data_IF_145519387350
#
_entry.id   IF_145519387350
#
_cell.length_a   1.000
_cell.length_b   1.000
_cell.length_c   1.000
_cell.angle_alpha   90.00
_cell.angle_beta   90.00
_cell.angle_gamma   90.00
#
_symmetry.space_group_name_H-M   'P 1'
#
loop_
_entity.id
_entity.type
_entity.pdbx_description
1 polymer ?
#
# COMPACT_ATOMS: atom_id res chain seq x y z
N UNK A 1 15.96 -6.41 -19.00
CA UNK A 1 15.15 -5.54 -19.75
C UNK A 1 13.24 -5.68 -19.78
N UNK A 2 13.25 -6.88 -19.04
CA UNK A 2 11.34 -7.24 -19.67
C UNK A 2 10.53 -6.70 -18.32
N UNK A 3 11.36 -6.21 -16.95
CA UNK A 3 10.50 -6.02 -15.68
C UNK A 3 10.01 -4.72 -15.73
N UNK A 4 10.20 -3.51 -16.49
CA UNK A 4 9.62 -2.28 -16.79
C UNK A 4 8.75 -2.43 -17.62
N UNK A 5 7.98 -3.07 -18.06
CA UNK A 5 6.88 -2.92 -19.69
C UNK A 5 5.76 -3.22 -18.22
N UNK A 6 4.71 -1.89 -18.81
CA UNK A 6 3.48 -1.97 -18.20
C UNK A 6 2.51 -1.49 -19.48
N UNK A 7 1.11 -1.82 -19.26
CA UNK A 7 -0.14 -1.39 -20.20
C UNK A 7 -0.22 -0.23 -20.37
N UNK A 8 -0.45 0.99 -21.40
CA UNK A 8 -0.30 1.62 -21.46
C UNK A 8 -1.83 2.48 -21.17
N UNK A 9 -2.62 1.40 -20.90
CA UNK A 9 -4.04 1.63 -20.62
C UNK A 9 -4.54 1.51 -19.38
N UNK A 10 -3.17 1.09 -18.10
CA UNK A 10 -3.30 0.67 -17.03
C UNK A 10 -2.36 1.51 -16.45
N UNK A 11 -0.97 0.54 -15.82
CA UNK A 11 -0.27 1.20 -14.68
C UNK A 11 -0.05 2.82 -15.00
N UNK A 12 0.81 2.93 -16.64
CA UNK A 12 0.92 3.98 -17.27
C UNK A 12 0.01 5.24 -17.28
N UNK A 13 -1.24 5.20 -17.24
CA UNK A 13 -2.53 6.18 -17.00
C UNK A 13 -2.90 6.41 -15.95
N UNK A 14 -2.63 5.49 -14.59
CA UNK A 14 -2.93 5.88 -13.41
C UNK A 14 -2.57 6.35 -12.42
N UNK A 15 -3.43 7.39 -11.91
CA UNK A 15 -2.76 7.93 -10.33
C UNK A 15 -2.51 7.29 -9.07
N UNK A 16 -3.50 6.13 -8.92
CA UNK A 16 -3.09 5.06 -7.70
C UNK A 16 -2.93 3.80 -8.19
N UNK A 17 -2.25 2.89 -8.02
CA UNK A 17 -2.02 1.44 -7.97
C UNK A 17 -1.67 0.54 -6.76
N UNK A 18 -2.40 -0.46 -6.78
CA UNK A 18 -2.20 -1.61 -5.88
C UNK A 18 -1.51 -2.51 -6.44
N UNK A 19 -0.38 -2.72 -5.73
CA UNK A 19 0.66 -3.76 -5.84
C UNK A 19 0.21 -4.48 -4.75
N UNK A 20 0.95 -6.20 -4.90
CA UNK A 20 1.28 -7.40 -4.14
C UNK A 20 2.30 -7.73 -4.19
N UNK A 21 2.94 -8.28 -3.47
CA UNK A 21 4.13 -9.21 -3.67
C UNK A 21 5.26 -8.88 -4.82
N UNK A 22 5.26 -7.21 -5.08
CA UNK A 22 6.04 -6.92 -5.91
C UNK A 22 7.86 -6.68 -5.62
N UNK A 23 8.59 -6.34 -6.52
CA UNK A 23 9.96 -6.36 -5.98
C UNK A 23 10.31 -4.69 -5.90
N UNK A 24 10.85 -4.53 -4.67
CA UNK A 24 11.00 -3.07 -4.58
C UNK A 24 11.50 -2.22 -5.35
N UNK A 25 12.08 -2.05 -6.38
CA UNK A 25 13.23 -1.40 -7.67
C UNK A 25 12.12 -0.99 -8.06
N UNK A 26 10.73 -1.73 -8.61
CA UNK A 26 9.34 -1.19 -9.16
C UNK A 26 8.45 -0.46 -8.52
N UNK A 27 8.48 -1.12 -7.29
CA UNK A 27 7.76 -0.02 -6.16
C UNK A 27 8.50 1.34 -6.34
N UNK A 28 9.74 1.63 -6.50
CA UNK A 28 10.12 2.48 -6.19
C UNK A 28 9.69 3.49 -7.60
N UNK A 29 9.96 2.70 -8.79
CA UNK A 29 9.96 3.20 -10.38
C UNK A 29 8.44 4.20 -9.98
N UNK A 30 7.55 3.14 -9.37
CA UNK A 30 6.16 3.73 -9.59
C UNK A 30 5.62 5.50 -8.62
N UNK A 31 6.21 5.22 -7.63
CA UNK A 31 6.37 6.11 -6.51
C UNK A 31 7.15 7.08 -7.43
N UNK A 32 8.35 6.80 -8.56
CA UNK A 32 8.97 7.92 -9.12
C UNK A 32 8.64 8.79 -10.02
N UNK A 33 7.33 7.94 -10.49
CA UNK A 33 6.75 7.91 -11.52
C UNK A 33 5.50 9.48 -10.82
N UNK A 34 4.76 9.95 -9.79
CA UNK A 34 4.57 10.37 -8.67
C UNK A 34 2.83 9.72 -8.65
N UNK A 35 3.17 8.27 -9.09
CA UNK A 35 1.59 7.32 -8.41
C UNK A 35 1.85 6.97 -7.25
N UNK A 36 0.42 7.03 -7.01
CA UNK A 36 0.48 6.79 -5.33
C UNK A 36 0.08 5.62 -4.92
N UNK A 37 1.61 4.61 -4.81
CA UNK A 37 1.44 2.99 -4.54
C UNK A 37 1.03 2.64 -3.36
N UNK A 38 0.12 1.72 -3.55
CA UNK A 38 -0.56 0.95 -2.53
C UNK A 38 -0.13 -0.22 -2.34
N UNK A 39 0.58 -0.78 -1.44
CA UNK A 39 1.30 -1.88 -1.36
C UNK A 39 1.11 -2.77 -0.13
N UNK A 40 0.64 -4.13 -0.70
CA UNK A 40 0.46 -5.29 0.24
C UNK A 40 1.19 -6.46 0.68
N UNK A 41 2.31 -6.11 1.48
CA UNK A 41 3.04 -6.77 1.87
C UNK A 41 3.28 -7.40 3.71
N UNK A 42 3.81 -8.47 3.97
CA UNK A 42 4.06 -8.93 5.22
C UNK A 42 4.92 -8.72 5.86
N UNK A 43 6.25 -8.11 5.32
CA UNK A 43 6.90 -7.36 6.21
C UNK A 43 7.44 -6.35 6.02
N UNK A 44 7.49 -5.68 7.42
CA UNK A 44 7.17 -4.25 7.45
C UNK A 44 8.49 -3.38 6.85
N UNK A 45 9.82 -4.51 6.84
CA UNK A 45 11.09 -3.71 6.81
C UNK A 45 11.83 -4.19 5.65
N UNK A 46 10.17 -4.67 4.60
CA UNK A 46 11.11 -5.22 3.16
C UNK A 46 10.90 -3.57 2.40
N UNK A 47 12.01 -3.74 1.29
CA UNK A 47 12.14 -2.23 0.59
C UNK A 47 10.97 -1.93 -0.20
N UNK A 48 10.12 -2.80 -0.56
CA UNK A 48 8.63 -2.04 -1.15
C UNK A 48 7.88 -2.06 -0.18
N UNK A 49 7.88 -2.27 1.38
CA UNK A 49 7.07 -1.83 2.24
C UNK A 49 7.41 0.03 3.04
N UNK A 50 8.89 -0.33 3.02
CA UNK A 50 9.38 1.28 3.00
C UNK A 50 9.18 2.02 1.95
N UNK A 51 9.10 1.96 0.97
CA UNK A 51 9.17 2.47 -0.52
C UNK A 51 7.63 3.21 -0.93
N UNK A 52 6.81 2.32 -0.69
CA UNK A 52 5.47 2.57 -0.97
C UNK A 52 4.48 3.89 -0.03
N UNK A 53 3.81 4.27 -0.77
CA UNK A 53 2.69 5.76 -0.41
C UNK A 53 2.35 5.08 0.69
N UNK A 54 1.78 4.12 0.97
CA UNK A 54 0.51 3.44 1.56
C UNK A 54 1.05 1.90 2.14
N UNK A 55 1.19 1.33 2.99
CA UNK A 55 1.47 0.13 2.81
C UNK A 55 0.85 -0.50 3.93
N UNK A 56 0.05 -1.54 3.71
CA UNK A 56 -0.78 -2.82 4.53
C UNK A 56 -0.37 -3.77 4.65
N UNK A 57 0.50 -3.97 6.22
CA UNK A 57 0.88 -4.97 6.83
C UNK A 57 0.25 -6.26 6.88
N UNK A 58 -0.13 -7.06 6.01
CA UNK A 58 -0.64 -8.43 6.27
C UNK A 58 -0.40 -9.27 5.16
N UNK A 59 -1.27 -10.86 5.42
CA UNK A 59 -1.41 -11.46 4.36
C UNK A 59 -2.30 -11.29 3.48
N UNK A 60 -2.06 -11.28 1.92
CA UNK A 60 -2.80 -10.61 1.05
C UNK A 60 -4.56 -10.90 1.23
N UNK A 61 -4.27 -12.53 1.64
CA UNK A 61 -5.60 -12.95 1.60
C UNK A 61 -6.43 -12.14 2.57
N UNK A 62 -6.44 -11.72 3.61
CA UNK A 62 -6.79 -11.29 4.60
C UNK A 62 -7.25 -9.38 3.93
N UNK A 63 -6.09 -9.11 3.75
CA UNK A 63 -6.08 -7.41 2.95
C UNK A 63 -6.95 -7.18 2.14
N UNK A 64 -7.07 -8.14 1.41
CA UNK A 64 -8.31 -7.95 0.23
C UNK A 64 -9.65 -7.94 0.49
N UNK A 65 -9.62 -9.19 1.26
CA UNK A 65 -11.28 -9.63 1.77
C UNK A 65 -11.80 -8.19 2.68
N UNK A 66 -10.67 -7.23 3.37
CA UNK A 66 -10.83 -6.01 4.42
C UNK A 66 -11.01 -4.69 3.60
N UNK A 67 -9.85 -5.12 2.22
CA UNK A 67 -10.49 -3.75 1.38
C UNK A 67 -11.68 -3.90 0.71
N UNK A 68 -12.13 -4.88 0.19
CA UNK A 68 -13.16 -4.97 -0.46
C UNK A 68 -14.44 -4.93 0.09
N UNK A 69 -14.20 -4.97 1.66
CA UNK A 69 -15.44 -5.02 2.72
C UNK A 69 -15.31 -3.62 3.24
N UNK A 70 -14.53 -2.72 3.00
CA UNK A 70 -14.19 -1.64 3.63
C UNK A 70 -14.57 -0.59 2.12
N UNK A 71 -14.41 -0.88 1.12
CA UNK A 71 -14.51 -0.08 0.03
C UNK A 71 -15.94 -0.19 0.25
N UNK A 72 -17.20 -1.28 0.29
CA UNK A 72 -18.69 -1.14 0.56
C UNK A 72 -18.85 -0.36 1.10
N UNK A 73 -18.68 -0.42 2.62
CA UNK A 73 -18.83 0.22 3.76
C UNK A 73 -18.72 2.07 3.98
N UNK A 74 -17.65 2.34 3.36
CA UNK A 74 -17.35 3.78 2.95
C UNK A 74 -17.49 4.49 1.64
N UNK A 75 -18.41 3.01 0.72
CA UNK A 75 -18.82 3.73 -0.58
C UNK A 75 -18.96 5.50 -0.59
N UNK A 76 -20.67 5.65 0.14
CA UNK A 76 -20.88 6.67 0.42
C UNK A 76 -20.64 7.98 1.52
N UNK A 77 -19.89 7.49 2.47
CA UNK A 77 -19.22 8.20 3.38
C UNK A 77 -18.17 9.47 3.27
N UNK A 78 -18.51 10.28 2.23
CA UNK A 78 -17.26 10.84 1.24
C UNK A 78 -16.49 11.62 2.75
N UNK A 79 -16.98 12.25 3.79
CA UNK A 79 -16.52 13.11 4.91
C UNK A 79 -15.46 11.98 5.60
N UNK A 80 -15.97 11.02 5.69
CA UNK A 80 -14.93 10.15 6.61
C UNK A 80 -13.74 9.55 5.65
N UNK A 81 -14.05 9.80 4.65
CA UNK A 81 -12.88 8.85 3.42
C UNK A 81 -11.89 10.31 3.25
N UNK A 82 -12.86 11.72 3.42
CA UNK A 82 -11.77 12.47 2.94
C UNK A 82 -10.76 13.16 4.94
N UNK A 83 -11.38 12.76 5.29
CA UNK A 83 -10.76 12.31 6.83
C UNK A 83 -9.64 11.64 6.97
N UNK A 84 -10.45 10.32 6.63
CA UNK A 84 -9.45 9.39 6.62
C UNK A 84 -7.81 9.80 5.65
N UNK A 85 -7.88 9.96 4.53
CA UNK A 85 -6.90 10.13 3.86
C UNK A 85 -6.27 11.71 4.07
N UNK A 86 -7.03 12.04 4.98
CA UNK A 86 -5.72 13.84 5.40
C UNK A 86 -4.93 13.49 6.33
N UNK A 87 -5.68 12.74 7.57
CA UNK A 87 -4.65 12.49 8.55
C UNK A 87 -4.00 10.91 8.49
N UNK A 88 -3.94 10.30 7.50
CA UNK A 88 -3.12 9.02 7.11
C UNK A 88 -1.29 9.25 7.13
N UNK A 89 -0.88 8.44 8.27
CA UNK A 89 0.50 8.67 8.12
C UNK A 89 1.46 6.85 7.93
N UNK A 90 1.56 6.86 6.71
CA UNK A 90 2.30 5.60 6.12
C UNK A 90 3.18 5.20 7.51
N UNK A 91 4.33 6.09 8.01
CA UNK A 91 5.64 6.12 8.58
C UNK A 91 5.20 5.48 9.83
N UNK A 92 4.43 5.87 10.43
CA UNK A 92 3.55 6.04 11.36
C UNK A 92 3.05 4.67 11.81
N UNK A 93 2.12 4.01 10.42
CA UNK A 93 1.55 2.30 10.57
C UNK A 93 2.86 1.19 10.39
N UNK A 94 3.67 2.12 9.79
CA UNK A 94 5.07 0.67 9.56
C UNK A 94 5.56 0.73 11.26
N UNK A 95 5.60 2.12 11.54
CA UNK A 95 6.30 1.82 13.15
C UNK A 95 5.35 1.42 14.23
N UNK A 96 4.09 1.07 14.21
CA UNK A 96 3.49 0.87 14.78
C UNK A 96 3.36 -0.76 14.75
N UNK A 97 3.01 -1.51 13.21
CA UNK A 97 3.53 -2.77 13.02
C UNK A 97 4.35 -3.59 13.49
N UNK A 98 5.83 -2.61 13.95
CA UNK A 98 7.25 -3.28 13.89
C UNK A 98 7.35 -3.04 15.60
N UNK A 99 6.33 -2.39 16.43
CA UNK A 99 6.33 -2.14 17.40
C UNK A 99 5.22 -3.26 18.23
N UNK A 100 4.53 -3.69 17.30
CA UNK A 100 3.57 -5.05 17.44
C UNK A 100 4.28 -6.37 17.70
N UNK A 101 5.22 -6.20 16.37
CA UNK A 101 6.02 -7.66 16.50
C UNK A 101 7.15 -7.63 17.94
N UNK A 102 7.79 -6.56 17.82
CA UNK A 102 8.58 -6.31 18.84
C UNK A 102 8.08 -7.22 20.06
N UNK A 103 6.72 -6.13 20.56
CA UNK A 103 6.10 -6.63 22.11
C UNK A 103 5.78 -8.20 21.81
N UNK A 104 5.35 -8.85 20.73
CA UNK A 104 4.91 -10.45 20.67
C UNK A 104 6.49 -11.11 20.98
N UNK A 105 7.50 -10.87 20.56
CA UNK A 105 9.04 -11.56 20.72
C UNK A 105 9.97 -11.19 21.72
N UNK A 106 8.97 -10.26 22.94
CA UNK A 106 9.55 -9.84 24.29
C UNK A 106 8.72 -10.10 24.88
#
# INVERSE_FOLDING_TARGET
HHRGLCCKSGIFSSDVVLVMLEDGDRTKALVDMKKTVIAVDLNPLSRTAQTASITVVDNVTRALKNIIKNCEILRNNRTEIDETIKNFDNRGNIDEALKYISKRLG
#
